data_IF_277840309006
#
_entry.id   IF_277840309006
#
_cell.length_a   1.000
_cell.length_b   1.000
_cell.length_c   1.000
_cell.angle_alpha   90.00
_cell.angle_beta   90.00
_cell.angle_gamma   90.00
#
_symmetry.space_group_name_H-M   'P 1'
#
loop_
_entity.id
_entity.type
_entity.pdbx_description
1 polymer ?
#
# COMPACT_ATOMS: atom_id res chain seq x y z
N UNK A 1 7.89 -26.95 -5.61
CA UNK A 1 7.93 -25.32 -5.56
C UNK A 1 9.79 -25.63 -4.98
N UNK A 2 10.30 -24.80 -5.61
CA UNK A 2 11.93 -24.73 -5.84
C UNK A 2 11.87 -23.49 -4.77
N UNK A 3 11.95 -24.22 -3.30
CA UNK A 3 11.83 -23.33 -2.09
C UNK A 3 13.16 -22.17 -2.27
N UNK A 4 14.54 -22.93 -2.27
CA UNK A 4 15.73 -22.49 -2.27
C UNK A 4 15.80 -20.91 -3.42
N UNK A 5 15.48 -21.30 -4.58
CA UNK A 5 15.08 -20.30 -5.95
C UNK A 5 14.53 -18.77 -5.02
N UNK A 6 13.13 -19.03 -4.43
CA UNK A 6 12.85 -18.04 -3.64
C UNK A 6 13.88 -17.69 -2.77
N UNK A 7 14.25 -18.15 -1.68
CA UNK A 7 14.95 -17.64 -0.85
C UNK A 7 15.98 -17.25 -1.56
N UNK A 8 16.89 -17.58 -2.11
CA UNK A 8 17.92 -16.54 -2.68
C UNK A 8 17.48 -15.83 -3.41
N UNK A 9 16.69 -15.84 -3.94
CA UNK A 9 16.21 -14.07 -5.04
C UNK A 9 16.02 -13.58 -3.63
N UNK A 10 15.30 -13.71 -2.60
CA UNK A 10 14.52 -12.66 -1.54
C UNK A 10 15.57 -12.16 -1.00
N UNK A 11 16.60 -12.93 -0.19
CA UNK A 11 17.40 -12.61 0.57
C UNK A 11 18.19 -10.98 -0.05
N UNK A 12 18.43 -10.40 -0.92
CA UNK A 12 18.87 -8.78 -0.74
C UNK A 12 17.69 -8.02 -0.62
N UNK A 13 16.30 -7.67 -0.62
CA UNK A 13 15.78 -7.41 -0.02
C UNK A 13 14.84 -7.49 1.28
N UNK A 14 15.59 -8.54 1.53
CA UNK A 14 15.51 -9.09 3.24
C UNK A 14 16.69 -8.25 3.63
N UNK A 15 18.13 -8.04 3.09
CA UNK A 15 18.89 -7.20 4.12
C UNK A 15 18.55 -5.50 3.95
N UNK A 16 18.14 -5.28 2.60
CA UNK A 16 17.75 -4.06 1.93
C UNK A 16 16.55 -3.29 3.19
N UNK A 17 15.54 -4.45 3.26
CA UNK A 17 14.94 -3.95 4.37
C UNK A 17 14.83 -3.57 5.16
N UNK A 18 15.82 -5.02 6.34
CA UNK A 18 16.05 -4.70 7.72
C UNK A 18 17.02 -3.18 7.53
N UNK A 19 17.85 -2.90 6.76
CA UNK A 19 18.84 -1.72 6.57
C UNK A 19 17.67 -0.48 7.00
N UNK A 20 17.12 0.00 6.17
CA UNK A 20 15.75 0.57 5.83
C UNK A 20 15.40 1.20 7.30
N UNK A 21 14.75 -0.31 7.98
CA UNK A 21 14.17 -0.23 8.95
C UNK A 21 14.47 0.42 10.30
N UNK A 22 14.35 1.31 11.18
CA UNK A 22 14.66 1.91 12.65
C UNK A 22 14.65 0.72 13.57
N UNK A 23 15.44 1.15 14.25
CA UNK A 23 15.97 0.46 15.48
C UNK A 23 14.88 -0.32 16.35
N UNK A 24 14.46 -1.51 16.64
CA UNK A 24 13.23 -1.30 17.76
C UNK A 24 11.72 -0.80 17.58
N UNK A 25 11.71 0.27 16.37
CA UNK A 25 10.44 0.55 15.95
C UNK A 25 9.36 -0.69 15.74
N UNK A 26 8.29 -0.04 15.96
CA UNK A 26 6.79 -0.48 16.23
C UNK A 26 6.73 -0.91 15.35
N UNK A 27 6.06 -2.03 14.42
CA UNK A 27 5.16 -1.94 12.62
C UNK A 27 3.95 -2.60 13.30
N UNK A 28 3.30 -1.95 12.83
CA UNK A 28 1.42 -1.40 12.59
C UNK A 28 1.04 -1.53 11.56
N UNK A 29 0.52 -2.31 11.03
CA UNK A 29 -0.72 -2.99 9.68
C UNK A 29 -2.08 -2.25 9.79
N UNK A 30 -2.32 -1.11 9.22
CA UNK A 30 -2.96 -0.41 9.23
C UNK A 30 -4.02 -1.33 8.45
N UNK A 31 -4.17 -2.23 7.87
CA UNK A 31 -5.28 -2.42 7.17
C UNK A 31 -4.82 -3.80 6.59
N UNK A 32 -5.84 -4.61 7.26
CA UNK A 32 -6.14 -6.43 7.10
C UNK A 32 -6.89 -6.62 7.10
N UNK A 33 -7.53 -7.71 6.53
CA UNK A 33 -8.99 -8.32 6.34
C UNK A 33 -8.70 -9.96 6.98
N UNK A 34 -10.12 -10.15 7.36
CA UNK A 34 -10.18 -11.60 8.00
C UNK A 34 -11.78 -12.13 7.17
N UNK A 35 -11.86 -13.65 6.74
CA UNK A 35 -12.73 -14.37 6.84
C UNK A 35 -13.18 -14.97 4.99
N UNK A 36 -13.74 -14.34 3.62
CA UNK A 36 -14.40 -14.84 2.63
C UNK A 36 -15.21 -13.72 1.86
N UNK A 37 -14.15 -13.19 0.67
CA UNK A 37 -14.78 -12.20 0.02
C UNK A 37 -15.55 -12.94 -1.40
N UNK A 38 -16.41 -12.11 -1.88
CA UNK A 38 -18.01 -12.72 -2.54
C UNK A 38 -16.76 -13.40 -3.64
N UNK A 39 -15.63 -12.66 -4.06
CA UNK A 39 -14.66 -13.15 -5.23
C UNK A 39 -13.99 -14.28 -5.41
N UNK A 40 -14.03 -14.96 -3.67
CA UNK A 40 -13.97 -16.14 -3.59
C UNK A 40 -12.25 -16.10 -2.55
N UNK A 41 -11.95 -15.09 -2.53
CA UNK A 41 -10.55 -14.80 -1.55
C UNK A 41 -10.69 -14.99 -0.62
N UNK A 42 -9.42 -15.73 0.13
CA UNK A 42 -10.19 -15.59 2.06
C UNK A 42 -8.85 -15.26 2.72
N UNK A 43 -9.05 -15.25 3.67
CA UNK A 43 -7.59 -15.17 4.95
C UNK A 43 -8.32 -15.64 6.25
N UNK A 44 -7.71 -16.81 6.25
CA UNK A 44 -8.00 -17.03 8.10
C UNK A 44 -6.71 -16.82 9.21
N UNK A 45 -7.48 -16.65 10.36
CA UNK A 45 -6.26 -16.11 11.68
C UNK A 45 -5.25 -16.30 11.41
N UNK A 46 -4.66 -17.88 11.74
CA UNK A 46 -3.44 -18.34 11.44
C UNK A 46 -2.58 -18.12 10.57
N UNK A 47 -3.41 -17.90 9.41
CA UNK A 47 -2.49 -17.24 7.73
C UNK A 47 -2.26 -16.17 8.09
N UNK A 48 -3.20 -14.78 8.80
CA UNK A 48 -2.51 -13.40 8.90
C UNK A 48 -1.96 -13.42 9.83
N UNK A 49 -1.81 -13.77 11.04
CA UNK A 49 -0.74 -14.09 12.29
C UNK A 49 0.84 -14.72 11.46
N UNK A 50 0.74 -15.53 10.62
CA UNK A 50 1.59 -15.60 10.15
C UNK A 50 2.53 -14.98 9.24
N UNK A 51 1.81 -13.76 8.56
CA UNK A 51 2.07 -13.09 7.50
C UNK A 51 2.45 -11.37 8.46
N UNK A 52 2.09 -11.30 9.63
CA UNK A 52 2.67 -10.71 10.32
C UNK A 52 4.37 -10.86 10.61
N UNK A 53 4.67 -11.63 11.14
CA UNK A 53 5.07 -12.55 11.62
C UNK A 53 6.43 -12.03 10.23
N UNK A 54 6.39 -12.58 9.41
CA UNK A 54 7.20 -12.60 8.10
C UNK A 54 7.28 -10.96 7.84
N UNK A 55 6.71 -10.16 8.63
CA UNK A 55 6.96 -8.73 8.13
C UNK A 55 7.26 -7.98 9.80
N UNK A 56 7.44 -9.12 10.52
CA UNK A 56 7.77 -8.25 12.27
C UNK A 56 6.57 -7.08 12.36
N UNK A 57 5.42 -7.45 11.94
CA UNK A 57 4.40 -6.48 12.60
C UNK A 57 3.66 -6.89 13.80
N UNK A 58 4.02 -5.75 14.75
CA UNK A 58 3.79 -6.28 15.86
C UNK A 58 2.29 -6.29 15.87
N UNK A 59 1.36 -5.46 15.74
CA UNK A 59 0.17 -5.16 15.90
C UNK A 59 -0.98 -4.84 14.08
N UNK A 60 -1.92 -5.08 13.85
CA UNK A 60 -2.52 -5.09 13.02
C UNK A 60 -4.47 -4.76 13.49
N UNK A 61 -4.33 -3.15 12.18
CA UNK A 61 -6.05 -3.57 12.30
C UNK A 61 -6.91 -4.32 11.40
N UNK A 62 -8.01 -5.15 11.74
CA UNK A 62 -8.43 -6.10 10.94
C UNK A 62 -10.17 -5.66 10.96
N UNK A 63 -10.59 -5.92 9.79
CA UNK A 63 -12.32 -6.06 9.76
C UNK A 63 -12.44 -7.08 8.52
N UNK A 64 -13.90 -7.09 8.42
CA UNK A 64 -14.52 -8.97 7.23
C UNK A 64 -13.88 -7.69 5.81
N UNK A 65 -13.72 -9.24 4.96
CA UNK A 65 -14.09 -9.04 3.60
C UNK A 65 -15.63 -8.53 3.50
N UNK A 66 -16.02 -8.33 2.29
CA UNK A 66 -17.16 -8.30 1.48
C UNK A 66 -17.87 -9.84 1.28
N UNK A 67 -17.89 -10.59 2.73
CA UNK A 67 -18.57 -11.67 3.01
C UNK A 67 -20.34 -12.21 2.47
N UNK A 68 -20.08 -13.31 1.77
CA UNK A 68 -21.30 -13.87 1.31
C UNK A 68 -22.25 -13.61 1.91
N UNK A 69 -22.18 -13.68 3.26
CA UNK A 69 -22.83 -14.06 4.57
C UNK A 69 -23.24 -12.46 5.43
N UNK A 70 -22.81 -11.19 4.69
CA UNK A 70 -22.97 -9.83 5.58
C UNK A 70 -24.33 -9.66 5.88
N UNK A 71 -25.78 -10.18 5.13
CA UNK A 71 -26.69 -9.72 5.90
C UNK A 71 -27.20 -10.23 6.56
N UNK A 72 -28.39 -9.80 7.83
CA UNK A 72 -28.54 -8.07 7.72
C UNK A 72 -27.01 -7.62 8.09
N UNK A 73 -26.82 -6.12 7.87
CA UNK A 73 -25.92 -5.54 8.26
C UNK A 73 -24.21 -5.64 8.57
N UNK A 74 -24.15 -6.47 7.75
CA UNK A 74 -22.59 -7.27 8.80
C UNK A 74 -22.40 -8.03 9.64
N UNK A 75 -23.61 -8.46 10.58
CA UNK A 75 -23.82 -8.55 12.18
C UNK A 75 -22.77 -10.30 12.47
N UNK A 76 -23.26 -11.05 11.59
CA UNK A 76 -21.90 -12.18 11.49
C UNK A 76 -20.67 -12.15 11.09
N UNK A 77 -20.27 -11.44 10.00
CA UNK A 77 -18.99 -11.10 9.81
C UNK A 77 -17.95 -10.44 10.63
N UNK A 78 -19.14 -9.30 11.32
CA UNK A 78 -18.06 -8.58 12.58
C UNK A 78 -18.07 -9.68 13.77
N UNK A 79 -19.17 -10.53 13.67
CA UNK A 79 -18.80 -11.50 15.29
C UNK A 79 -17.93 -11.89 15.06
N UNK A 80 -17.52 -12.35 13.52
CA UNK A 80 -16.22 -13.58 13.42
C UNK A 80 -14.80 -12.75 13.73
N UNK A 81 -14.76 -11.62 13.16
CA UNK A 81 -13.95 -10.78 13.41
C UNK A 81 -13.54 -9.75 14.88
N UNK A 82 -14.29 -9.96 15.55
CA UNK A 82 -14.67 -9.71 16.86
C UNK A 82 -13.93 -10.65 17.65
N UNK A 83 -14.65 -12.17 17.67
CA UNK A 83 -14.11 -12.95 17.99
C UNK A 83 -12.44 -13.88 17.90
N UNK A 84 -11.96 -13.40 16.70
CA UNK A 84 -10.64 -14.05 15.79
C UNK A 84 -9.75 -12.92 16.53
N UNK A 85 -10.46 -11.68 17.22
CA UNK A 85 -9.32 -10.52 17.16
C UNK A 85 -9.13 -10.99 18.91
N UNK A 86 -9.92 -11.64 19.64
CA UNK A 86 -9.72 -12.16 20.77
C UNK A 86 -9.03 -13.03 21.28
N UNK A 87 -8.77 -14.23 20.02
CA UNK A 87 -7.84 -15.27 19.98
C UNK A 87 -6.72 -14.59 19.69
N UNK A 88 -6.21 -13.56 19.14
CA UNK A 88 -5.04 -12.83 19.05
C UNK A 88 -4.43 -12.43 20.12
N UNK A 89 -4.06 -12.63 21.17
CA UNK A 89 -3.79 -11.78 22.48
C UNK A 89 -3.44 -10.68 22.23
N UNK A 90 -4.48 -9.35 21.63
CA UNK A 90 -4.10 -8.37 21.16
C UNK A 90 -3.08 -7.85 20.07
N UNK A 91 -3.25 -8.72 19.43
CA UNK A 91 -2.25 -8.58 18.08
C UNK A 91 -3.43 -7.81 17.20
N UNK A 92 -4.29 -8.07 17.35
CA UNK A 92 -5.31 -7.48 16.11
C UNK A 92 -6.09 -6.53 16.67
N UNK A 93 -6.65 -5.85 16.55
CA UNK A 93 -7.23 -4.55 16.58
C UNK A 93 -8.73 -4.46 15.96
N UNK A 94 -10.01 -5.29 15.93
CA UNK A 94 -10.94 -4.74 15.82
C UNK A 94 -11.95 -3.73 14.75
N UNK A 95 -11.91 -3.16 13.17
CA UNK A 95 -12.95 -2.35 12.84
C UNK A 95 -14.02 -3.25 12.46
N UNK A 96 -15.42 -2.42 12.74
CA UNK A 96 -16.41 -3.67 12.25
C UNK A 96 -16.70 -2.57 10.63
N UNK A 97 -17.23 -3.19 9.43
CA UNK A 97 -17.98 -3.04 8.71
C UNK A 97 -19.12 -2.73 9.05
N UNK A 98 -19.88 -1.70 8.15
CA UNK A 98 -21.02 -1.28 7.99
C UNK A 98 -21.68 -0.92 6.76
N UNK A 99 -22.63 -1.50 6.60
CA UNK A 99 -23.82 -1.15 5.46
C UNK A 99 -24.77 0.04 5.39
N UNK A 100 -23.87 1.22 4.64
CA UNK A 100 -25.02 2.41 5.03
C UNK A 100 -26.33 2.32 5.00
N UNK A 101 -27.17 1.09 4.03
CA UNK A 101 -27.92 0.86 3.23
C UNK A 101 -28.69 -0.59 4.34
N UNK A 102 -28.13 -0.88 5.67
CA UNK A 102 -28.61 -1.53 6.37
C UNK A 102 -28.50 -1.53 8.04
N UNK A 103 -29.43 -0.28 8.50
CA UNK A 103 -28.99 0.00 9.74
C UNK A 103 -27.63 0.37 10.66
N UNK A 104 -27.21 1.46 9.66
CA UNK A 104 -25.41 1.04 10.16
C UNK A 104 -25.36 1.55 11.37
N UNK A 105 -26.13 2.43 12.03
CA UNK A 105 -25.93 3.00 13.74
C UNK A 105 -25.81 1.97 14.80
N UNK A 106 -27.30 0.88 14.76
CA UNK A 106 -27.27 0.22 15.63
C UNK A 106 -26.30 -0.96 15.65
N UNK A 107 -25.67 -1.28 14.65
CA UNK A 107 -24.81 -2.44 14.09
C UNK A 107 -23.24 -1.86 14.54
N UNK A 108 -22.84 -0.35 14.17
CA UNK A 108 -22.12 0.24 14.97
C UNK A 108 -21.88 0.52 16.29
N UNK A 109 -22.84 0.85 16.53
CA UNK A 109 -23.52 0.77 18.19
C UNK A 109 -23.07 -0.47 18.69
N UNK A 110 -23.74 -1.53 18.45
CA UNK A 110 -23.51 -2.89 18.71
C UNK A 110 -22.02 -3.56 18.80
N UNK A 111 -20.95 -2.99 17.52
CA UNK A 111 -19.76 -3.38 17.55
C UNK A 111 -19.21 -3.01 18.40
N UNK A 112 -18.76 -1.64 18.63
CA UNK A 112 -18.34 -0.27 19.48
C UNK A 112 -18.43 -0.95 21.21
N UNK A 113 -19.11 -1.64 21.96
CA UNK A 113 -20.09 -1.93 22.99
C UNK A 113 -19.11 -3.21 23.04
N UNK A 114 -19.19 -3.83 22.12
CA UNK A 114 -18.22 -5.69 21.69
C UNK A 114 -16.65 -5.05 21.94
N UNK A 115 -15.97 -3.67 21.65
CA UNK A 115 -15.14 -3.67 21.42
C UNK A 115 -14.02 -3.28 20.17
N UNK A 116 -14.94 -3.41 19.22
CA UNK A 116 -14.83 -2.68 18.17
C UNK A 116 -14.11 -1.59 18.56
N UNK A 117 -12.64 -1.24 17.83
CA UNK A 117 -12.25 0.27 17.76
C UNK A 117 -12.14 1.05 16.83
N UNK A 118 -13.14 0.67 15.50
CA UNK A 118 -12.52 1.55 14.06
C UNK A 118 -13.91 1.57 13.49
N UNK A 119 -14.42 1.91 12.14
CA UNK A 119 -15.00 1.77 11.11
C UNK A 119 -14.37 1.29 9.90
N UNK A 120 -14.90 0.25 8.71
CA UNK A 120 -14.66 -0.17 7.64
C UNK A 120 -15.92 0.11 6.64
N UNK A 121 -15.39 1.54 5.63
CA UNK A 121 -16.79 1.72 4.91
C UNK A 121 -16.03 1.29 3.27
N UNK A 122 -16.93 0.63 2.30
CA UNK A 122 -15.94 0.39 1.23
C UNK A 122 -17.14 0.59 -0.14
N UNK A 123 -17.19 2.36 -0.77
CA UNK A 123 -18.30 2.57 -1.52
C UNK A 123 -17.95 1.75 -2.76
N UNK A 124 -17.71 1.30 -3.31
CA UNK A 124 -17.49 0.50 -4.19
C UNK A 124 -18.47 -0.69 -3.99
N UNK A 125 -17.67 -1.76 -2.91
CA UNK A 125 -18.37 -2.93 -2.78
C UNK A 125 -19.73 -2.95 -1.99
N UNK A 126 -19.97 -1.95 -1.42
CA UNK A 126 -21.25 -1.86 -0.75
C UNK A 126 -22.41 -0.33 -1.53
N UNK A 127 -21.64 -0.26 -2.28
CA UNK A 127 -22.94 0.26 -3.41
C UNK A 127 -23.49 2.25 -2.58
N UNK A 128 -22.66 2.45 -2.18
CA UNK A 128 -23.23 4.06 -1.54
C UNK A 128 -22.12 5.04 -2.04
N UNK A 129 -22.72 6.15 -1.83
CA UNK A 129 -22.31 7.29 -2.26
C UNK A 129 -21.83 8.20 -0.84
N UNK A 130 -21.25 9.41 -0.78
CA UNK A 130 -20.98 10.36 0.42
C UNK A 130 -21.96 11.47 0.67
N UNK A 131 -22.56 11.49 -0.13
CA UNK A 131 -23.77 12.07 0.22
C UNK A 131 -25.54 11.86 0.83
N UNK A 132 -25.66 10.51 0.85
CA UNK A 132 -26.23 10.24 2.02
C UNK A 132 -26.74 10.41 3.40
N UNK A 133 -27.65 10.80 3.65
CA UNK A 133 -27.98 11.15 5.37
C UNK A 133 -27.38 10.12 6.10
N UNK A 134 -27.21 9.10 5.48
CA UNK A 134 -26.89 7.72 6.57
C UNK A 134 -24.92 8.06 7.01
N UNK A 135 -24.34 8.34 5.82
CA UNK A 135 -23.03 9.13 6.44
C UNK A 135 -22.86 10.30 7.00
N UNK A 136 -23.77 11.27 7.26
CA UNK A 136 -23.70 12.02 8.60
C UNK A 136 -23.79 10.89 9.83
N UNK A 137 -24.49 10.47 9.99
CA UNK A 137 -24.98 9.67 11.05
C UNK A 137 -23.69 8.53 11.39
N UNK A 138 -23.50 7.86 10.83
CA UNK A 138 -21.98 7.14 10.74
C UNK A 138 -20.29 8.09 11.12
N UNK A 139 -20.55 9.22 10.56
CA UNK A 139 -19.11 10.06 11.37
C UNK A 139 -20.03 10.17 12.67
N UNK A 140 -20.60 10.91 12.66
CA UNK A 140 -21.31 11.39 14.22
C UNK A 140 -20.84 10.14 14.97
N UNK A 141 -21.54 9.11 14.85
CA UNK A 141 -21.01 7.84 15.80
C UNK A 141 -19.50 7.50 16.09
N UNK A 142 -18.88 8.16 14.59
CA UNK A 142 -17.05 7.73 15.16
C UNK A 142 -16.51 9.02 15.44
N UNK A 143 -17.20 10.05 15.62
CA UNK A 143 -16.81 11.16 16.34
C UNK A 143 -17.02 11.03 17.99
N UNK A 144 -18.29 10.64 18.06
CA UNK A 144 -18.53 10.65 19.40
C UNK A 144 -17.86 9.61 20.53
N UNK A 145 -17.64 8.27 19.47
CA UNK A 145 -17.12 6.84 19.86
C UNK A 145 -15.42 7.25 19.96
N UNK A 146 -15.09 8.08 19.18
CA UNK A 146 -13.65 8.28 19.25
C UNK A 146 -12.70 7.45 18.35
N UNK A 147 -13.21 6.82 17.18
CA UNK A 147 -12.77 5.92 16.54
C UNK A 147 -12.53 6.55 15.23
N UNK A 148 -11.74 5.96 14.51
CA UNK A 148 -11.09 6.14 13.16
C UNK A 148 -12.16 5.50 12.12
N UNK A 149 -12.51 6.34 10.97
CA UNK A 149 -13.26 5.17 9.42
C UNK A 149 -12.42 5.26 9.39
N UNK A 150 -12.02 4.10 8.31
CA UNK A 150 -10.77 3.40 7.35
C UNK A 150 -11.97 3.37 6.05
N UNK A 151 -11.79 4.00 5.02
CA UNK A 151 -12.70 4.29 3.51
C UNK A 151 -11.75 3.30 2.76
N UNK A 152 -11.51 2.58 1.69
CA UNK A 152 -12.08 1.78 0.75
C UNK A 152 -11.66 3.22 -0.25
N UNK A 153 -10.33 3.51 -1.11
CA UNK A 153 -10.31 5.12 -1.74
C UNK A 153 -8.88 4.54 -2.95
N UNK A 154 -9.45 3.23 -3.11
CA UNK A 154 -8.61 2.15 -4.72
C UNK A 154 -9.06 2.44 -5.83
N UNK A 155 -8.34 2.31 -6.62
CA UNK A 155 -8.63 2.30 -8.07
C UNK A 155 -10.07 0.90 -8.28
N UNK A 156 -10.53 1.74 -9.79
CA UNK A 156 -11.46 1.35 -10.09
C UNK A 156 -13.14 1.69 -9.37
N UNK A 157 -12.58 2.99 -8.30
CA UNK A 157 -13.75 3.63 -7.80
C UNK A 157 -13.96 4.81 -8.91
N UNK A 158 -15.46 4.96 -8.75
CA UNK A 158 -16.17 6.46 -9.13
C UNK A 158 -15.69 7.41 -8.48
N UNK A 159 -15.66 8.49 -8.58
CA UNK A 159 -14.86 9.88 -7.96
C UNK A 159 -15.67 9.95 -6.82
N UNK A 160 -15.00 10.33 -5.50
CA UNK A 160 -15.15 10.22 -4.29
C UNK A 160 -14.85 11.55 -3.71
N UNK A 161 -14.00 12.21 -4.13
CA UNK A 161 -13.54 13.39 -3.56
C UNK A 161 -14.25 14.90 -2.66
N UNK A 162 -15.36 14.84 -3.81
CA UNK A 162 -16.31 16.08 -3.39
C UNK A 162 -17.03 15.69 -1.78
N UNK A 163 -18.11 14.28 -2.36
CA UNK A 163 -18.82 14.21 -1.45
C UNK A 163 -17.82 13.85 -0.06
N UNK A 164 -16.86 12.64 -0.08
CA UNK A 164 -16.26 12.73 1.06
C UNK A 164 -15.57 13.73 1.57
N UNK A 165 -15.10 14.66 0.94
CA UNK A 165 -14.34 16.21 1.31
C UNK A 165 -15.27 17.21 2.21
N UNK A 166 -16.30 17.26 1.61
CA UNK A 166 -17.79 17.85 1.97
C UNK A 166 -17.99 17.43 3.61
N UNK A 167 -18.55 15.88 3.36
CA UNK A 167 -18.25 15.48 4.45
C UNK A 167 -17.35 15.41 5.96
N UNK A 168 -16.11 15.36 5.65
CA UNK A 168 -15.32 15.48 6.30
C UNK A 168 -15.12 16.42 7.11
N UNK A 169 -15.17 17.90 6.06
CA UNK A 169 -15.30 19.12 6.57
C UNK A 169 -16.31 19.51 7.67
N UNK A 170 -17.60 18.77 7.95
CA UNK A 170 -18.41 18.93 8.53
C UNK A 170 -18.45 18.20 9.67
N UNK A 171 -17.32 17.54 10.04
CA UNK A 171 -17.12 16.79 11.05
C UNK A 171 -16.17 16.62 11.50
N UNK A 172 -14.86 17.70 11.69
CA UNK A 172 -13.41 18.08 11.93
C UNK A 172 -13.12 17.46 13.00
N UNK A 173 -13.86 16.38 13.84
CA UNK A 173 -13.23 15.52 14.53
C UNK A 173 -12.93 14.15 14.16
N UNK A 174 -13.52 13.84 13.45
CA UNK A 174 -13.27 12.67 12.63
C UNK A 174 -12.07 12.13 12.19
N UNK A 175 -11.54 10.83 12.55
CA UNK A 175 -10.27 10.32 11.99
C UNK A 175 -11.01 9.56 10.92
N UNK A 176 -10.13 10.06 9.68
CA UNK A 176 -10.10 9.48 8.42
C UNK A 176 -8.91 8.55 8.14
N UNK A 177 -8.56 7.35 7.79
CA UNK A 177 -8.03 6.61 6.94
C UNK A 177 -8.44 6.49 5.53
N UNK A 178 -7.47 6.91 4.59
CA UNK A 178 -7.90 7.08 3.13
C UNK A 178 -7.21 5.82 2.64
N UNK A 179 -7.63 4.66 2.14
CA UNK A 179 -6.94 3.74 2.12
C UNK A 179 -6.42 3.60 0.81
N UNK A 180 -5.08 2.98 0.09
CA UNK A 180 -4.67 2.68 -0.82
C UNK A 180 -3.84 4.03 -1.62
N UNK A 181 -3.15 4.98 -0.52
CA UNK A 181 -3.27 6.45 -0.94
C UNK A 181 -4.23 7.16 -1.24
N UNK A 182 -5.23 7.03 -1.37
CA UNK A 182 -6.77 7.64 -1.93
C UNK A 182 -6.33 7.99 -3.39
N UNK A 183 -5.55 6.79 -4.09
CA UNK A 183 -5.27 7.26 -5.72
C UNK A 183 -6.34 6.90 -6.49
N UNK A 184 -7.50 6.96 -6.38
CA UNK A 184 -9.40 7.30 -7.05
C UNK A 184 -8.76 8.98 -7.22
N UNK A 185 -9.10 9.69 -6.31
CA UNK A 185 -9.21 11.39 -6.09
C UNK A 185 -7.75 11.91 -5.53
N UNK A 186 -6.42 10.92 -5.32
CA UNK A 186 -5.64 11.51 -4.39
C UNK A 186 -5.19 12.99 -4.90
N UNK A 187 -4.97 13.43 -5.71
CA UNK A 187 -4.49 15.16 -5.86
C UNK A 187 -6.09 16.14 -5.57
N UNK A 188 -6.88 15.44 -5.63
CA UNK A 188 -7.98 16.47 -5.13
C UNK A 188 -8.13 16.51 -3.16
N UNK A 189 -8.06 15.17 -2.98
CA UNK A 189 -8.48 14.68 -1.39
C UNK A 189 -7.37 15.50 -0.58
N UNK A 190 -6.08 15.05 -0.96
CA UNK A 190 -5.01 15.84 -0.07
C UNK A 190 -4.87 17.41 -0.47
N UNK A 191 -5.50 18.06 -1.33
CA UNK A 191 -5.75 19.25 -1.63
C UNK A 191 -6.73 19.69 -0.59
N UNK A 192 -7.76 19.47 -0.88
CA UNK A 192 -9.23 19.54 0.02
C UNK A 192 -8.70 19.58 1.42
N UNK A 193 -8.24 18.46 1.64
CA UNK A 193 -8.37 17.95 3.16
C UNK A 193 -6.78 17.88 3.77
N UNK A 194 -6.00 19.19 3.07
CA UNK A 194 -4.34 19.34 3.74
C UNK A 194 -4.82 20.21 5.07
N UNK A 195 -5.47 21.00 5.77
CA UNK A 195 -5.92 21.38 6.96
C UNK A 195 -6.63 20.41 7.96
N UNK A 196 -7.33 19.22 7.14
CA UNK A 196 -7.99 18.51 8.49
C UNK A 196 -7.67 17.82 9.21
N UNK A 197 -7.53 18.05 10.64
CA UNK A 197 -6.41 17.32 11.27
C UNK A 197 -6.47 15.99 11.35
N UNK A 198 -7.19 15.26 11.20
CA UNK A 198 -7.74 13.74 11.61
C UNK A 198 -7.81 13.06 9.70
N UNK A 199 -7.20 13.39 9.04
CA UNK A 199 -7.06 12.60 7.88
C UNK A 199 -5.51 11.72 7.70
N UNK A 200 -5.54 11.05 7.82
CA UNK A 200 -4.52 10.13 7.35
C UNK A 200 -4.78 9.16 6.08
N UNK A 201 -3.52 8.73 5.54
CA UNK A 201 -3.49 8.03 4.55
C UNK A 201 -2.82 6.64 4.37
N UNK A 202 -3.33 5.09 4.11
CA UNK A 202 -2.54 4.45 4.10
C UNK A 202 -1.74 4.06 2.67
N UNK A 203 -0.27 2.99 3.24
CA UNK A 203 0.66 2.82 1.97
C UNK A 203 0.20 1.48 1.17
N UNK A 204 -0.80 1.04 1.17
CA UNK A 204 -1.46 -0.29 0.39
C UNK A 204 -1.80 0.13 -0.94
N UNK A 205 -0.53 0.05 -1.60
CA UNK A 205 -0.62 0.32 -2.94
C UNK A 205 0.39 -0.79 -3.94
N UNK A 206 -0.16 -1.01 -4.70
CA UNK A 206 0.21 -1.74 -5.71
C UNK A 206 1.95 -0.97 -6.24
N UNK A 207 1.86 0.12 -6.71
CA UNK A 207 2.65 0.85 -7.51
C UNK A 207 3.23 1.63 -6.40
N UNK A 208 4.76 1.98 -7.17
CA UNK A 208 5.83 2.83 -5.97
C UNK A 208 5.21 4.43 -6.33
N UNK A 209 5.19 4.44 -7.28
CA UNK A 209 5.35 5.81 -7.81
C UNK A 209 3.64 6.69 -7.32
N UNK A 210 2.65 6.39 -6.96
CA UNK A 210 1.59 6.38 -5.88
C UNK A 210 1.79 7.23 -4.46
N UNK A 211 2.58 6.64 -4.00
CA UNK A 211 3.34 6.41 -2.79
C UNK A 211 4.17 7.26 -2.63
N UNK A 212 5.13 7.45 -3.91
CA UNK A 212 5.96 8.40 -4.06
C UNK A 212 5.24 9.68 -4.38
N UNK A 213 4.35 10.02 -4.90
CA UNK A 213 3.59 11.50 -5.16
C UNK A 213 2.65 11.92 -3.71
N UNK A 214 2.08 10.87 -2.94
CA UNK A 214 1.58 10.78 -1.70
C UNK A 214 2.50 11.15 -0.36
N UNK A 215 4.17 10.72 -0.40
CA UNK A 215 4.88 11.16 0.37
C UNK A 215 5.32 12.84 0.10
N UNK A 216 5.49 13.21 -1.58
CA UNK A 216 5.56 14.41 -1.68
C UNK A 216 4.56 15.54 -0.86
N UNK A 217 3.06 15.22 -0.96
CA UNK A 217 2.27 16.01 -0.87
C UNK A 217 1.52 15.92 0.70
N UNK A 218 1.87 15.11 0.70
CA UNK A 218 1.38 14.48 2.82
C UNK A 218 2.52 14.82 3.68
N UNK A 219 2.12 15.21 4.99
CA UNK A 219 3.56 15.19 6.18
C UNK A 219 3.33 13.80 6.35
N UNK A 220 4.64 13.36 6.60
CA UNK A 220 4.99 12.18 7.10
C UNK A 220 3.54 11.30 8.00
N UNK A 221 3.43 12.32 9.37
CA UNK A 221 2.79 11.89 10.29
C UNK A 221 1.59 11.57 10.10
N UNK A 222 1.00 11.96 8.57
CA UNK A 222 -0.69 11.85 8.33
C UNK A 222 -0.28 10.22 7.27
N UNK A 223 0.56 9.84 7.06
CA UNK A 223 0.96 7.96 6.77
C UNK A 223 1.29 7.34 7.26
N UNK A 224 0.12 6.23 6.97
CA UNK A 224 0.26 5.13 7.82
C UNK A 224 0.70 3.68 7.07
N UNK A 225 1.49 2.87 7.59
CA UNK A 225 1.65 1.67 6.64
C UNK A 225 0.26 0.98 6.59
N UNK A 226 0.57 0.20 5.63
CA UNK A 226 -0.93 -0.58 5.46
C UNK A 226 -0.58 -1.58 4.43
N UNK A 227 -1.09 -3.13 4.33
CA UNK A 227 -0.56 -4.31 3.10
C UNK A 227 -1.79 -4.85 2.50
N UNK A 228 -2.94 -4.47 2.96
CA UNK A 228 -4.37 -5.16 2.32
C UNK A 228 -4.05 -6.70 2.09
N UNK A 229 -4.03 -7.67 3.09
CA UNK A 229 -3.98 -9.02 2.78
C UNK A 229 -5.60 -9.30 2.65
N UNK A 230 -6.22 -10.26 1.90
CA UNK A 230 -5.15 -11.46 0.93
C UNK A 230 -5.06 -10.47 -0.06
N UNK A 231 -5.53 -9.30 -0.32
CA UNK A 231 -5.31 -8.69 -2.08
C UNK A 231 -3.62 -8.50 -2.18
N UNK A 232 -3.16 -7.63 -0.79
CA UNK A 232 -1.35 -7.31 -0.41
C UNK A 232 -0.93 -8.69 0.17
N UNK A 233 0.43 -8.46 0.47
CA UNK A 233 1.29 -8.78 1.80
C UNK A 233 2.14 -8.34 2.03
N UNK A 234 1.82 -8.56 3.81
CA UNK A 234 2.56 -7.33 4.41
C UNK A 234 4.00 -7.15 4.55
N UNK A 235 4.68 -8.29 4.51
CA UNK A 235 6.29 -8.09 4.16
C UNK A 235 6.78 -7.38 3.17
N UNK A 236 5.75 -7.36 1.79
CA UNK A 236 6.30 -6.64 0.43
C UNK A 236 6.01 -5.38 0.63
N UNK A 237 4.40 -5.08 1.37
CA UNK A 237 4.49 -3.78 1.35
C UNK A 237 4.96 -2.94 2.56
N UNK A 238 5.21 -3.51 3.34
CA UNK A 238 6.66 -3.17 4.16
C UNK A 238 7.63 -2.67 4.05
N UNK A 239 8.44 -3.48 2.81
CA UNK A 239 9.65 -3.34 1.94
C UNK A 239 9.08 -2.26 1.31
N UNK A 240 8.08 -2.03 0.71
CA UNK A 240 7.33 -0.43 -0.33
C UNK A 240 7.67 0.53 0.77
N UNK A 241 6.87 0.72 1.68
CA UNK A 241 6.73 1.61 2.46
C UNK A 241 7.75 2.24 3.04
N UNK A 242 8.67 1.32 3.35
CA UNK A 242 9.99 1.67 3.89
C UNK A 242 11.04 2.08 2.42
N UNK A 243 11.20 1.43 1.56
CA UNK A 243 12.05 2.11 0.15
C UNK A 243 11.51 3.47 0.01
N UNK A 244 9.65 3.89 -0.23
CA UNK A 244 9.34 5.19 -0.64
C UNK A 244 9.55 6.03 0.59
N UNK A 245 9.78 5.08 2.27
CA UNK A 245 10.13 6.53 3.43
C UNK A 245 11.47 6.84 2.80
N UNK A 246 12.76 5.91 3.02
CA UNK A 246 13.44 6.31 2.51
C UNK A 246 13.84 7.29 1.30
N UNK A 247 13.68 6.70 0.01
CA UNK A 247 13.62 7.80 -1.35
C UNK A 247 12.92 8.95 -1.52
N UNK A 248 11.94 9.35 -0.08
CA UNK A 248 11.35 10.77 0.49
C UNK A 248 12.31 11.84 0.93
N UNK A 249 13.78 10.82 1.59
CA UNK A 249 14.15 11.80 2.47
C UNK A 249 13.80 11.58 3.83
N UNK A 250 13.28 10.75 4.60
CA UNK A 250 12.51 10.87 6.42
C UNK A 250 13.92 10.04 6.83
N UNK A 251 13.87 10.49 8.03
CA UNK A 251 15.05 10.11 9.28
C UNK A 251 14.19 9.04 9.69
N UNK A 252 14.99 8.60 10.64
CA UNK A 252 14.34 7.00 11.41
C UNK A 252 13.21 7.17 12.24
N UNK A 253 13.02 8.76 13.16
CA UNK A 253 11.85 8.96 13.78
C UNK A 253 10.44 9.29 12.92
N UNK A 254 10.62 9.50 11.60
CA UNK A 254 9.47 9.65 10.51
C UNK A 254 9.26 8.58 9.80
N UNK A 255 10.34 7.85 9.67
CA UNK A 255 9.84 6.18 9.18
C UNK A 255 9.24 5.53 10.28
N UNK A 256 9.97 5.69 11.58
CA UNK A 256 9.05 5.27 12.78
C UNK A 256 7.47 5.39 12.79
N UNK A 257 7.18 6.78 12.55
CA UNK A 257 5.97 7.54 12.79
C UNK A 257 5.02 6.63 11.42
N UNK A 258 5.54 6.53 10.25
CA UNK A 258 4.76 5.66 9.21
C UNK A 258 4.46 4.26 9.67
N UNK A 259 5.77 3.46 10.05
CA UNK A 259 5.96 1.94 9.72
C UNK A 259 4.78 1.80 10.61
N UNK A 260 4.52 2.43 12.15
CA UNK A 260 3.56 1.91 13.30
C UNK A 260 3.22 3.23 14.28
N UNK A 261 4.42 3.81 14.83
CA UNK A 261 3.63 4.56 16.18
C UNK A 261 2.59 5.10 15.89
N UNK A 262 2.47 5.92 14.64
CA UNK A 262 1.20 6.95 14.24
C UNK A 262 -0.25 6.14 14.74
N UNK A 263 -0.09 5.15 13.81
CA UNK A 263 -1.09 4.11 13.88
C UNK A 263 -1.72 3.65 15.58
N UNK A 264 -0.50 3.22 16.02
CA UNK A 264 -0.57 2.95 17.30
C UNK A 264 -0.86 3.93 18.37
N UNK A 265 -0.64 4.98 18.04
CA UNK A 265 -0.71 6.28 19.27
C UNK A 265 -2.60 6.71 18.74
N UNK A 266 -2.98 6.49 17.97
CA UNK A 266 -4.23 6.46 17.15
C UNK A 266 -5.18 5.62 17.76
N UNK A 267 -5.13 4.58 17.83
CA UNK A 267 -5.58 3.06 18.34
C UNK A 267 -5.83 3.03 20.15
N UNK A 268 -4.55 3.38 20.76
CA UNK A 268 -4.47 3.58 22.29
C UNK A 268 -4.84 4.39 22.74
N UNK A 269 -5.83 5.65 22.21
CA UNK A 269 -6.08 6.89 22.30
C UNK A 269 -5.13 7.96 22.94
N UNK A 270 -4.01 8.08 22.34
CA UNK A 270 -2.68 9.10 22.39
C UNK A 270 -2.86 10.28 21.97
N UNK A 271 -3.98 9.84 20.71
CA UNK A 271 -3.72 11.18 19.36
C UNK A 271 -3.07 11.08 18.36
N UNK A 272 -3.05 12.12 17.36
CA UNK A 272 -2.14 11.90 16.51
C UNK A 272 -0.96 12.77 16.45
N UNK A 273 0.16 12.48 16.13
CA UNK A 273 1.09 13.53 16.42
C UNK A 273 1.11 15.03 15.53
N UNK A 274 2.04 16.24 16.32
CA UNK A 274 1.73 17.50 15.09
C UNK A 274 2.02 16.92 13.71
N UNK A 275 2.49 17.80 12.64
CA UNK A 275 2.68 18.06 11.64
C UNK A 275 3.70 18.27 11.29
N UNK A 276 4.38 18.13 10.49
CA UNK A 276 4.80 18.70 9.59
C UNK A 276 4.70 19.40 8.39
N UNK A 277 5.98 20.03 7.80
CA UNK A 277 5.46 20.66 6.61
C UNK A 277 5.69 19.23 5.48
N UNK A 278 5.08 18.75 3.94
CA UNK A 278 5.06 17.90 3.13
C UNK A 278 6.34 18.10 2.68
N UNK A 279 6.85 17.13 2.17
CA UNK A 279 8.33 17.03 1.90
C UNK A 279 8.67 17.32 0.50
N UNK A 280 7.51 17.91 -0.16
CA UNK A 280 7.76 18.11 -1.54
C UNK A 280 7.71 17.47 -2.71
N UNK A 281 7.63 17.88 -3.82
CA UNK A 281 7.75 16.93 -5.22
C UNK A 281 9.53 17.24 -5.53
N UNK A 282 9.96 15.72 -5.10
CA UNK A 282 11.19 15.58 -5.36
C UNK A 282 11.19 15.16 -7.27
N UNK A 283 12.08 15.88 -7.53
CA UNK A 283 12.46 14.93 -9.04
C UNK A 283 12.59 13.46 -8.96
N UNK A 284 11.78 12.64 -9.43
CA UNK A 284 12.31 11.62 -10.02
C UNK A 284 12.99 10.92 -10.99
N UNK A 285 14.14 10.70 -10.73
CA UNK A 285 15.30 11.10 -12.19
C UNK A 285 15.62 9.23 -11.89
N UNK A 286 14.88 8.36 -12.54
CA UNK A 286 15.06 7.14 -12.97
C UNK A 286 16.49 7.29 -13.67
N UNK A 287 17.44 5.97 -13.56
CA UNK A 287 18.44 5.55 -14.66
C UNK A 287 17.36 4.81 -15.70
N UNK A 288 17.72 4.84 -16.94
CA UNK A 288 16.90 4.47 -18.11
C UNK A 288 16.26 2.98 -18.13
N UNK A 289 17.28 2.30 -18.11
CA UNK A 289 17.52 0.58 -17.60
C UNK A 289 16.23 0.46 -16.76
N UNK A 290 16.60 1.28 -15.13
CA UNK A 290 15.52 1.10 -13.87
C UNK A 290 14.42 0.94 -14.67
N UNK A 291 14.23 2.42 -15.01
CA UNK A 291 12.59 2.94 -15.70
C UNK A 291 11.81 1.94 -16.85
N UNK A 292 13.03 1.38 -17.50
CA UNK A 292 12.14 0.03 -18.51
C UNK A 292 12.22 -1.09 -17.46
N UNK A 293 12.63 -1.29 -16.80
CA UNK A 293 12.76 -2.72 -15.31
C UNK A 293 11.25 -2.52 -15.12
N UNK A 294 11.27 -1.09 -14.51
CA UNK A 294 9.96 -0.76 -13.59
C UNK A 294 8.81 -0.64 -14.58
N UNK A 295 8.83 -0.60 -15.53
CA UNK A 295 7.87 -0.64 -16.45
C UNK A 295 6.89 -1.90 -17.07
N UNK A 296 8.11 -2.48 -17.40
CA UNK A 296 7.30 -3.72 -17.64
C UNK A 296 6.43 -4.79 -16.22
N UNK A 297 7.55 -4.86 -15.23
CA UNK A 297 7.85 -5.26 -14.10
C UNK A 297 6.14 -5.16 -13.46
N UNK A 298 6.16 -3.70 -13.65
CA UNK A 298 4.05 -3.38 -12.82
C UNK A 298 3.34 -3.74 -13.81
N UNK A 299 3.77 -4.01 -14.77
CA UNK A 299 2.64 -4.37 -15.86
C UNK A 299 2.02 -6.35 -15.42
N UNK A 300 2.90 -6.50 -14.76
CA UNK A 300 3.18 -8.08 -14.82
C UNK A 300 2.67 -8.08 -13.37
N UNK A 301 2.24 -7.72 -12.49
CA UNK A 301 1.05 -7.49 -11.12
C UNK A 301 -0.33 -7.60 -11.90
N UNK A 302 -0.59 -6.88 -12.18
CA UNK A 302 -2.22 -6.48 -12.45
C UNK A 302 -2.42 -8.08 -13.64
N UNK A 303 -1.88 -8.15 -14.46
CA UNK A 303 -1.66 -9.83 -15.23
C UNK A 303 -1.68 -10.74 -14.72
N UNK A 304 -0.95 -10.85 -12.93
CA UNK A 304 -1.31 -12.38 -12.44
C UNK A 304 -2.36 -12.04 -11.81
N UNK A 305 -2.51 -10.90 -11.31
CA UNK A 305 -4.16 -10.58 -10.33
C UNK A 305 -5.37 -10.85 -11.26
N UNK A 306 -5.62 -10.67 -12.71
CA UNK A 306 -6.64 -11.15 -13.36
C UNK A 306 -6.39 -12.45 -13.94
N UNK A 307 -5.48 -13.35 -13.33
CA UNK A 307 -5.15 -15.02 -13.91
C UNK A 307 -4.58 -14.99 -15.41
N UNK A 308 -4.06 -13.72 -16.29
CA UNK A 308 -3.60 -13.71 -17.58
C UNK A 308 -2.21 -14.33 -17.36
N UNK A 309 -2.06 -15.39 -17.20
CA UNK A 309 -0.65 -15.96 -16.79
C UNK A 309 0.63 -16.04 -17.79
N UNK A 310 0.11 -16.38 -18.50
CA UNK A 310 0.67 -16.07 -20.07
C UNK A 310 1.41 -14.62 -20.55
N UNK A 311 0.48 -13.35 -20.63
CA UNK A 311 0.96 -12.10 -20.40
C UNK A 311 1.60 -11.70 -19.53
N UNK A 312 1.22 -11.95 -18.02
CA UNK A 312 2.61 -11.68 -16.93
C UNK A 312 3.34 -12.13 -17.23
N UNK A 313 3.72 -13.23 -17.83
CA UNK A 313 5.01 -14.18 -18.08
C UNK A 313 5.69 -13.35 -19.10
N UNK A 314 5.21 -12.71 -20.50
CA UNK A 314 5.56 -12.00 -21.39
C UNK A 314 6.32 -10.38 -20.71
N UNK A 315 5.23 -10.23 -19.81
CA UNK A 315 6.10 -9.13 -19.18
C UNK A 315 7.09 -9.19 -18.77
N UNK A 316 7.35 -9.98 -17.85
CA UNK A 316 8.53 -10.52 -16.71
C UNK A 316 9.71 -10.21 -17.41
N UNK A 317 9.66 -11.54 -18.45
CA UNK A 317 10.20 -11.61 -19.77
C UNK A 317 11.03 -10.49 -20.76
N UNK A 318 10.13 -9.39 -21.04
CA UNK A 318 10.85 -8.23 -20.79
C UNK A 318 11.42 -7.55 -19.98
N UNK A 319 11.28 -7.35 -18.96
CA UNK A 319 12.02 -6.95 -17.94
C UNK A 319 12.93 -7.78 -17.18
N UNK A 320 13.19 -8.86 -17.36
CA UNK A 320 14.26 -9.53 -17.27
C UNK A 320 15.24 -9.20 -18.62
N UNK A 321 15.07 -9.06 -19.91
CA UNK A 321 15.89 -9.23 -20.96
C UNK A 321 16.43 -7.59 -20.50
N UNK A 322 15.56 -6.25 -19.97
CA UNK A 322 16.71 -5.37 -19.03
C UNK A 322 17.22 -5.39 -18.25
N UNK A 323 17.87 -6.02 -17.69
CA UNK A 323 18.45 -6.43 -16.37
C UNK A 323 19.48 -7.19 -16.69
N UNK A 324 19.82 -8.20 -18.10
CA UNK A 324 20.82 -8.45 -18.58
C UNK A 324 22.05 -7.20 -18.79
N UNK A 325 23.29 -7.73 -18.62
CA UNK A 325 24.07 -6.76 -18.93
C UNK A 325 24.49 -5.28 -18.77
N UNK A 326 24.58 -5.32 -17.46
CA UNK A 326 24.21 -3.94 -16.60
C UNK A 326 25.75 -3.46 -17.62
N UNK A 327 25.21 -1.88 -17.99
CA UNK A 327 26.32 -1.00 -19.08
C UNK A 327 27.13 -0.28 -17.66
N UNK A 328 28.44 0.39 -17.25
CA UNK A 328 28.81 1.50 -16.88
C UNK A 328 27.81 2.19 -16.70
N UNK A 329 27.72 3.05 -15.52
CA UNK A 329 26.72 3.92 -15.38
C UNK A 329 25.68 3.61 -14.65
N UNK A 330 25.05 2.46 -14.82
CA UNK A 330 23.76 1.73 -14.89
C UNK A 330 23.87 1.74 -13.38
N UNK A 331 22.81 0.96 -12.15
CA UNK A 331 23.06 0.90 -11.52
C UNK A 331 23.01 -0.43 -11.08
N UNK A 332 24.04 -1.34 -11.69
CA UNK A 332 24.17 -2.73 -11.87
C UNK A 332 24.09 -3.51 -10.40
N UNK A 333 24.26 -3.51 -9.62
CA UNK A 333 23.88 -4.20 -8.65
C UNK A 333 22.45 -4.04 -8.29
N UNK A 334 21.93 -3.79 -8.36
CA UNK A 334 19.96 -3.23 -7.91
C UNK A 334 19.36 -3.80 -9.58
N UNK A 335 20.28 -3.87 -10.74
CA UNK A 335 19.59 -4.53 -11.50
C UNK A 335 19.85 -5.81 -11.65
N UNK A 336 20.96 -6.35 -10.95
CA UNK A 336 21.41 -7.69 -11.16
C UNK A 336 19.86 -8.67 -10.02
N UNK A 337 20.29 -7.76 -8.39
CA UNK A 337 19.20 -8.22 -7.60
C UNK A 337 17.70 -8.23 -8.19
N UNK A 338 17.57 -7.36 -8.95
CA UNK A 338 16.12 -7.27 -9.70
C UNK A 338 15.88 -8.37 -11.16
N UNK A 339 17.05 -8.35 -11.69
CA UNK A 339 16.61 -9.57 -12.82
C UNK A 339 16.76 -10.73 -12.02
N UNK A 340 17.47 -11.28 -11.09
CA UNK A 340 17.32 -12.44 -10.12
C UNK A 340 16.01 -12.60 -9.59
N UNK A 341 15.23 -11.64 -9.09
CA UNK A 341 14.03 -12.06 -8.16
C UNK A 341 13.28 -11.88 -9.38
N UNK A 342 13.03 -10.97 -10.92
CA UNK A 342 11.85 -11.72 -11.40
C UNK A 342 12.52 -12.83 -11.95
N UNK A 343 13.65 -13.73 -12.71
CA UNK A 343 13.66 -14.72 -13.21
C UNK A 343 12.46 -15.63 -12.31
N UNK A 344 13.33 -15.57 -10.93
CA UNK A 344 12.46 -16.52 -9.55
C UNK A 344 11.26 -16.32 -9.78
N UNK A 345 10.62 -15.16 -9.70
CA UNK A 345 8.64 -14.41 -10.26
C UNK A 345 8.51 -15.58 -11.53
N UNK A 346 9.26 -15.65 -12.69
CA UNK A 346 8.71 -16.04 -13.56
C UNK A 346 8.84 -17.58 -14.06
N UNK A 347 9.34 -18.07 -12.81
CA UNK A 347 9.65 -19.58 -12.87
C UNK A 347 8.57 -19.90 -11.72
N UNK A 348 8.55 -19.11 -10.84
CA UNK A 348 7.34 -20.05 -9.90
C UNK A 348 6.04 -20.10 -10.22
N UNK A 349 5.20 -18.97 -11.36
CA UNK A 349 4.34 -18.17 -12.23
C UNK A 349 3.63 -19.83 -12.47
N UNK A 350 4.70 -20.81 -12.86
CA UNK A 350 4.64 -22.13 -13.92
C UNK A 350 3.39 -22.83 -12.63
N UNK A 351 3.45 -22.28 -11.67
CA UNK A 351 2.81 -23.50 -10.38
C UNK A 351 1.69 -22.80 -10.00
N UNK A 352 0.40 -23.02 -9.78
CA UNK A 352 -0.42 -22.45 -8.53
C UNK A 352 0.10 -21.53 -7.48
N UNK A 353 0.55 -23.19 -6.62
CA UNK A 353 1.33 -22.92 -5.07
C UNK A 353 2.37 -21.80 -5.06
N UNK A 354 2.79 -21.70 -6.68
CA UNK A 354 3.93 -20.56 -6.87
C UNK A 354 3.33 -19.29 -6.97
N UNK A 355 1.96 -18.80 -7.19
CA UNK A 355 1.71 -17.09 -7.68
C UNK A 355 2.27 -16.60 -6.36
N UNK A 356 1.57 -16.62 -5.17
CA UNK A 356 2.06 -15.99 -3.95
C UNK A 356 3.59 -15.44 -3.63
N UNK A 357 4.46 -16.41 -3.53
CA UNK A 357 5.87 -15.92 -4.10
C UNK A 357 6.63 -15.12 -4.97
N UNK A 358 5.89 -15.26 -6.05
CA UNK A 358 5.93 -14.91 -7.32
C UNK A 358 5.71 -13.18 -6.89
N UNK A 359 4.69 -13.22 -6.66
CA UNK A 359 4.03 -11.54 -6.61
C UNK A 359 4.69 -11.08 -5.68
N UNK A 360 5.20 -11.66 -4.77
CA UNK A 360 6.10 -10.93 -3.32
C UNK A 360 7.71 -10.25 -4.12
N UNK A 361 8.19 -11.56 -4.68
CA UNK A 361 9.44 -11.19 -5.23
C UNK A 361 9.25 -9.91 -6.56
N UNK A 362 8.00 -10.30 -6.83
CA UNK A 362 7.33 -8.81 -8.15
C UNK A 362 7.49 -7.40 -7.82
N UNK A 363 6.68 -7.45 -6.67
CA UNK A 363 6.42 -6.43 -5.75
C UNK A 363 7.50 -5.52 -4.91
N UNK A 364 8.61 -6.24 -4.67
CA UNK A 364 9.97 -5.80 -4.22
C UNK A 364 10.98 -5.43 -5.70
N UNK A 365 10.62 -5.96 -6.16
CA UNK A 365 11.42 -5.97 -7.29
C UNK A 365 11.07 -4.29 -7.99
N UNK A 366 9.44 -4.33 -8.38
CA UNK A 366 9.19 -2.47 -8.46
C UNK A 366 9.55 -1.92 -7.95
N UNK A 367 9.09 -2.01 -6.57
CA UNK A 367 9.82 -0.82 -5.35
C UNK A 367 10.88 -0.58 -5.37
N UNK A 368 11.71 -1.34 -5.31
CA UNK A 368 13.49 -0.99 -5.62
C UNK A 368 13.62 -0.50 -6.90
N UNK A 369 13.26 -0.81 -8.04
CA UNK A 369 13.33 -0.23 -9.02
C UNK A 369 12.94 1.24 -9.34
N UNK A 370 12.13 1.57 -8.91
CA UNK A 370 11.41 2.73 -8.86
C UNK A 370 12.10 4.09 -7.58
N UNK A 371 12.66 3.17 -6.82
CA UNK A 371 13.09 4.08 -5.66
C UNK A 371 14.95 4.03 -5.57
N UNK A 372 15.28 3.08 -6.22
CA UNK A 372 17.06 3.11 -6.40
C UNK A 372 17.37 4.53 -6.60
N UNK A 373 18.03 5.57 -6.09
CA UNK A 373 18.86 6.84 -6.31
C UNK A 373 19.98 6.36 -7.66
N UNK A 374 20.11 7.05 -8.38
CA UNK A 374 21.17 7.56 -9.12
C UNK A 374 22.48 7.31 -8.71
N UNK A 375 23.39 6.88 -8.72
CA UNK A 375 24.71 6.93 -8.49
C UNK A 375 25.30 7.80 -8.96
N UNK A 376 25.65 8.99 -7.86
CA UNK A 376 26.22 10.06 -7.88
C UNK A 376 27.56 9.67 -9.12
N UNK A 377 27.42 10.22 -10.20
CA UNK A 377 28.55 10.17 -10.84
C UNK A 377 29.88 10.93 -10.12
N UNK A 378 30.86 10.11 -9.86
CA UNK A 378 32.27 10.24 -9.79
C UNK A 378 32.25 11.38 -10.47
N UNK A 379 32.85 12.50 -10.03
CA UNK A 379 33.53 13.87 -10.51
C UNK A 379 34.45 13.73 -11.55
N UNK A 380 35.00 12.58 -11.70
CA UNK A 380 36.02 12.05 -12.73
C UNK A 380 35.41 11.55 -14.39
N UNK A 381 34.27 11.31 -14.29
CA UNK A 381 34.12 11.26 -15.40
C UNK A 381 33.89 12.16 -16.80
N UNK A 382 34.03 12.40 -18.05
CA UNK A 382 33.84 13.68 -19.02
C UNK A 382 32.47 13.89 -19.23
N UNK A 383 31.79 14.69 -19.38
CA UNK A 383 30.43 14.75 -19.61
C UNK A 383 30.07 13.31 -21.24
N UNK A 384 29.42 13.07 -21.37
CA UNK A 384 28.69 12.34 -22.14
C UNK A 384 28.29 14.19 -23.40
N UNK A 385 29.04 14.03 -24.68
CA UNK A 385 28.51 14.88 -25.37
C UNK A 385 27.54 14.94 -25.78
N UNK A 386 27.17 16.21 -26.49
CA UNK A 386 25.64 16.28 -26.64
C UNK A 386 25.30 15.51 -27.80
N UNK A 387 24.26 14.71 -28.17
CA UNK A 387 24.20 13.73 -29.49
C UNK A 387 24.16 14.90 -30.46
N UNK A 388 25.20 14.76 -31.14
CA UNK A 388 24.94 15.59 -32.42
C UNK A 388 23.35 15.22 -33.75
N UNK A 389 22.95 16.49 -33.85
CA UNK A 389 21.67 16.64 -34.51
C UNK A 389 21.99 16.04 -35.54
N UNK A 390 21.04 14.55 -35.63
CA UNK A 390 20.96 13.57 -36.82
C UNK A 390 20.15 14.35 -37.97
N UNK A 391 19.77 15.53 -37.66
CA UNK A 391 18.43 15.89 -38.59
C UNK A 391 18.62 16.84 -39.25
N UNK A 392 19.69 17.09 -39.75
CA UNK A 392 20.24 18.78 -40.76
C UNK A 392 20.76 18.01 -41.98
N UNK A 393 20.74 16.80 -42.67
CA UNK A 393 20.46 16.38 -43.61
C UNK A 393 19.26 15.86 -44.87
N UNK A 394 18.46 16.62 -45.01
CA UNK A 394 17.62 16.21 -46.45
C UNK A 394 16.97 17.76 -46.76
N UNK A 395 17.55 18.29 -47.60
CA UNK A 395 17.05 19.26 -48.00
C UNK A 395 17.99 19.71 -48.87
N UNK A 396 18.89 19.56 -49.55
CA UNK A 396 19.41 20.32 -51.01
C UNK A 396 19.65 19.70 -51.94
N UNK A 397 19.08 18.85 -52.61
CA UNK A 397 19.44 18.93 -54.09
C UNK A 397 17.93 18.88 -55.26
N UNK A 398 18.01 19.60 -55.72
CA UNK A 398 17.25 19.94 -57.52
C UNK A 398 15.88 19.72 -57.23
#
# INVERSE_FOLDING_TARGET
MNAALYTDALAPFLADGKRLRPANAEVFDAHTHLGLDEDGRSLDLPTLLSQLDDAGANRACVFPLHDPERKPAYSLPNDRVLTWTDESEGRLIPFCRLDPAEAPLAEGERCLAKGARGIKLHPRAQAFAFDGPEMDGIFSLAEEAKVPILIHAGRGMPPIADGLADLALRHPEVVLILAHAAICDQGILTSRLADHPGVLYDTSCFFPIDLIELFARVPAERIVFASDPPYGLSSSGLYLALRVAAHAGLDEEAIGGVIGETMAALVDGRGLPPVSAPRGAQQITLPGRLARAYGYASLAGPAMFAGAVEQAQGMLDLAIAVCRDPQPGDSGEALEEIGAALIAARALTESKQGMRPALDLLFRAVARAATEAPRSRSTTEPPIPPARDALSRSGQTA
#
